data_IF_629510707565
#
_entry.id   IF_629510707565
#
_cell.length_a   1.000
_cell.length_b   1.000
_cell.length_c   1.000
_cell.angle_alpha   90.00
_cell.angle_beta   90.00
_cell.angle_gamma   90.00
#
_symmetry.space_group_name_H-M   'P 1'
#
loop_
_entity.id
_entity.type
_entity.pdbx_description
1 polymer ?
#
# COMPACT_ATOMS: atom_id res chain seq x y z
N UNK A 1 -2.86 7.39 -8.82
CA UNK A 1 -2.58 7.11 -9.35
C UNK A 1 -3.45 6.22 -9.93
N UNK A 2 -4.61 6.30 -10.91
CA UNK A 2 -5.71 5.21 -11.32
C UNK A 2 -5.00 4.22 -11.74
N UNK A 3 -5.35 3.02 -11.02
CA UNK A 3 -4.64 1.94 -12.06
C UNK A 3 -6.23 1.33 -12.64
N UNK A 4 -6.37 1.40 -14.09
CA UNK A 4 -7.19 1.12 -14.69
C UNK A 4 -6.92 -0.39 -15.07
N UNK A 5 -8.11 -1.00 -14.35
CA UNK A 5 -8.14 -2.39 -14.69
C UNK A 5 -8.40 -3.42 -16.03
N UNK A 6 -7.47 -3.86 -16.76
CA UNK A 6 -7.14 -4.86 -17.56
C UNK A 6 -7.98 -6.22 -17.76
N UNK A 7 -8.78 -5.78 -17.71
CA UNK A 7 -9.47 -7.29 -17.93
C UNK A 7 -9.49 -8.42 -18.99
N UNK A 8 -8.75 -7.74 -20.31
CA UNK A 8 -8.59 -8.76 -21.30
C UNK A 8 -6.70 -9.36 -21.51
N UNK A 9 -6.53 -10.49 -22.11
CA UNK A 9 -5.43 -10.77 -22.51
C UNK A 9 -5.31 -10.56 -23.66
N UNK A 10 -3.78 -10.12 -24.52
CA UNK A 10 -3.23 -9.69 -25.83
C UNK A 10 -2.53 -10.75 -26.29
N UNK A 11 -2.52 -10.92 -27.32
CA UNK A 11 -1.92 -12.00 -27.99
C UNK A 11 -0.26 -12.12 -27.55
N UNK A 12 0.33 -10.72 -27.16
CA UNK A 12 1.69 -10.62 -26.95
C UNK A 12 1.85 -10.64 -25.73
N UNK A 13 0.85 -9.97 -24.82
CA UNK A 13 0.98 -11.15 -23.32
C UNK A 13 1.19 -12.64 -23.28
N UNK A 14 0.29 -12.86 -24.15
CA UNK A 14 0.62 -14.21 -23.52
C UNK A 14 2.18 -14.78 -24.31
N UNK A 15 2.57 -14.44 -25.31
CA UNK A 15 3.83 -14.32 -25.97
C UNK A 15 4.79 -14.22 -25.03
N UNK A 16 4.74 -12.87 -24.33
CA UNK A 16 6.14 -12.96 -23.23
C UNK A 16 5.77 -13.86 -22.10
N UNK A 17 4.68 -13.89 -21.75
CA UNK A 17 4.14 -15.26 -20.42
C UNK A 17 4.64 -16.62 -20.87
N UNK A 18 4.85 -16.65 -21.90
CA UNK A 18 5.31 -18.23 -22.70
C UNK A 18 6.80 -18.25 -22.74
N UNK A 19 7.50 -16.89 -23.44
CA UNK A 19 8.90 -17.15 -23.10
C UNK A 19 9.98 -17.12 -22.12
N UNK A 20 9.26 -15.69 -21.09
CA UNK A 20 9.58 -16.26 -19.69
C UNK A 20 9.42 -17.31 -18.79
N UNK A 21 8.51 -18.41 -18.93
CA UNK A 21 8.10 -19.21 -18.49
C UNK A 21 8.89 -20.44 -18.91
N UNK A 22 9.21 -20.54 -20.15
CA UNK A 22 9.92 -21.73 -21.08
C UNK A 22 11.64 -20.89 -20.19
N UNK A 23 12.06 -20.00 -20.65
CA UNK A 23 13.19 -19.41 -20.04
C UNK A 23 13.62 -20.30 -18.50
N UNK A 24 12.48 -19.51 -17.55
CA UNK A 24 13.02 -19.99 -16.23
C UNK A 24 13.14 -22.25 -16.14
N UNK A 25 12.17 -22.56 -17.02
CA UNK A 25 11.94 -24.24 -16.98
C UNK A 25 13.51 -24.54 -17.70
N UNK A 26 14.08 -24.06 -18.93
CA UNK A 26 15.38 -24.34 -19.43
C UNK A 26 16.57 -23.96 -18.31
N UNK A 27 16.63 -22.72 -17.57
CA UNK A 27 17.28 -22.41 -16.83
C UNK A 27 17.46 -22.84 -15.06
N UNK A 28 16.43 -23.71 -15.18
CA UNK A 28 15.93 -24.47 -13.73
C UNK A 28 15.23 -23.19 -12.66
N UNK A 29 14.65 -22.56 -13.12
CA UNK A 29 14.19 -21.60 -11.78
C UNK A 29 12.73 -22.15 -11.87
N UNK A 30 11.69 -21.48 -10.95
CA UNK A 30 10.45 -21.86 -10.79
C UNK A 30 9.45 -21.11 -11.71
N UNK A 31 8.14 -21.45 -11.85
CA UNK A 31 7.34 -21.08 -11.98
C UNK A 31 6.64 -19.50 -11.38
N UNK A 32 6.82 -19.90 -10.58
CA UNK A 32 6.63 -18.58 -9.32
C UNK A 32 7.19 -17.48 -9.67
N UNK A 33 8.66 -17.43 -9.58
CA UNK A 33 9.52 -16.56 -10.06
C UNK A 33 8.99 -16.36 -11.59
N UNK A 34 9.23 -16.88 -12.49
CA UNK A 34 8.73 -16.47 -13.64
C UNK A 34 7.36 -15.67 -14.00
N UNK A 35 6.35 -16.09 -13.08
CA UNK A 35 4.82 -15.08 -12.77
C UNK A 35 5.38 -14.01 -12.01
N UNK A 36 5.79 -13.80 -11.41
CA UNK A 36 6.51 -12.75 -10.78
C UNK A 36 6.81 -11.59 -11.64
N UNK A 37 8.01 -12.32 -12.59
CA UNK A 37 8.57 -11.56 -13.46
C UNK A 37 8.14 -10.77 -14.29
N UNK A 38 7.06 -11.81 -15.04
CA UNK A 38 6.40 -11.36 -16.05
C UNK A 38 4.87 -10.41 -15.29
N UNK A 39 4.54 -10.36 -14.16
CA UNK A 39 3.71 -9.58 -13.47
C UNK A 39 3.94 -8.67 -13.51
N UNK A 40 5.14 -8.08 -12.66
CA UNK A 40 5.92 -7.35 -12.66
C UNK A 40 6.15 -6.33 -14.12
N UNK A 41 6.43 -6.68 -15.18
CA UNK A 41 6.37 -6.70 -16.59
C UNK A 41 4.70 -6.08 -17.17
N UNK A 42 4.28 -6.71 -16.89
CA UNK A 42 2.57 -6.49 -17.70
C UNK A 42 1.84 -5.86 -16.56
N UNK A 43 2.18 -5.35 -15.30
CA UNK A 43 1.37 -4.75 -14.26
C UNK A 43 0.27 -5.19 -13.42
N UNK A 44 0.41 -6.80 -13.46
CA UNK A 44 -0.44 -7.76 -13.16
C UNK A 44 0.17 -8.18 -12.16
N UNK A 45 -1.02 -9.00 -11.41
CA UNK A 45 -0.58 -9.81 -10.42
C UNK A 45 0.18 -11.34 -10.87
N UNK A 46 0.72 -11.68 -10.22
CA UNK A 46 1.70 -13.29 -10.57
C UNK A 46 0.86 -14.41 -10.58
N UNK A 47 -0.53 -14.46 -9.86
CA UNK A 47 -1.67 -15.06 -9.75
C UNK A 47 -2.23 -15.32 -10.82
N UNK A 48 -2.74 -13.94 -11.60
CA UNK A 48 -3.25 -13.31 -12.61
C UNK A 48 -2.71 -14.42 -14.04
N UNK A 49 -0.91 -14.39 -14.10
CA UNK A 49 -0.23 -14.76 -14.99
C UNK A 49 -0.08 -16.79 -14.86
N UNK A 50 -0.58 -16.53 -13.54
CA UNK A 50 -0.16 -17.98 -13.50
C UNK A 50 -1.73 -18.63 -13.89
N UNK A 51 -3.08 -18.35 -13.18
CA UNK A 51 -4.27 -18.25 -14.56
C UNK A 51 -4.05 -18.45 -15.33
N UNK A 52 -4.04 -17.58 -16.26
CA UNK A 52 -3.43 -17.57 -17.78
C UNK A 52 -3.14 -18.27 -18.27
N UNK A 53 -1.36 -18.61 -17.89
CA UNK A 53 -0.89 -20.16 -17.92
C UNK A 53 -1.26 -21.13 -17.94
N UNK A 54 -1.80 -21.47 -16.85
CA UNK A 54 -2.35 -22.38 -16.53
C UNK A 54 -3.82 -22.72 -17.73
N UNK A 55 -4.76 -21.93 -17.76
CA UNK A 55 -5.89 -22.30 -18.74
C UNK A 55 -5.81 -22.39 -19.91
N UNK A 56 -4.76 -21.22 -20.59
CA UNK A 56 -4.75 -21.16 -21.58
C UNK A 56 -3.42 -21.47 -22.47
N UNK A 57 -2.52 -20.49 -22.28
CA UNK A 57 -0.81 -20.50 -22.55
C UNK A 57 -0.36 -21.70 -22.53
N UNK A 58 -0.47 -22.51 -21.30
CA UNK A 58 0.38 -23.54 -21.20
C UNK A 58 -0.22 -24.95 -22.60
N UNK A 59 -1.08 -25.37 -22.85
CA UNK A 59 -2.00 -26.28 -23.86
C UNK A 59 -1.79 -25.57 -25.18
N UNK A 60 -1.33 -24.31 -25.12
CA UNK A 60 -0.53 -23.68 -26.87
C UNK A 60 1.10 -24.12 -27.26
N UNK A 61 1.81 -24.26 -25.50
CA UNK A 61 3.23 -24.68 -25.86
C UNK A 61 3.71 -25.89 -25.29
N UNK A 62 3.04 -26.82 -25.53
CA UNK A 62 3.40 -28.12 -24.98
C UNK A 62 4.53 -28.71 -25.20
N UNK A 63 4.49 -28.39 -26.85
CA UNK A 63 6.18 -28.90 -27.64
C UNK A 63 7.39 -28.46 -27.12
N UNK A 64 7.09 -26.73 -26.79
CA UNK A 64 7.86 -25.98 -26.49
C UNK A 64 8.58 -26.24 -24.88
N UNK A 65 7.10 -26.62 -23.87
CA UNK A 65 7.56 -27.16 -22.51
C UNK A 65 8.68 -28.34 -22.47
N UNK A 66 8.34 -29.16 -23.51
CA UNK A 66 8.96 -30.49 -23.54
C UNK A 66 10.65 -30.20 -24.29
N UNK A 67 10.66 -29.42 -25.37
CA UNK A 67 12.02 -28.83 -25.34
C UNK A 67 12.77 -27.98 -24.58
N UNK A 68 12.24 -27.04 -23.74
CA UNK A 68 12.89 -26.41 -22.78
C UNK A 68 13.32 -27.31 -21.54
N UNK A 69 12.29 -28.60 -21.25
CA UNK A 69 12.67 -29.53 -20.19
C UNK A 69 13.88 -30.22 -20.99
N UNK A 70 14.15 -30.55 -21.93
CA UNK A 70 14.87 -31.59 -22.80
C UNK A 70 16.16 -30.96 -22.46
N UNK A 71 16.31 -29.46 -23.01
CA UNK A 71 17.77 -28.38 -22.56
C UNK A 71 18.19 -28.47 -21.30
N UNK A 72 17.10 -28.16 -20.39
CA UNK A 72 17.85 -28.14 -18.81
C UNK A 72 18.49 -29.56 -18.50
N UNK A 73 17.68 -30.82 -18.89
CA UNK A 73 18.52 -32.17 -19.19
C UNK A 73 19.88 -32.01 -19.44
N UNK A 74 20.09 -31.79 -20.86
CA UNK A 74 21.47 -31.34 -21.63
C UNK A 74 22.47 -30.55 -21.06
N UNK A 75 21.92 -29.39 -20.87
CA UNK A 75 22.88 -28.63 -19.82
C UNK A 75 23.14 -28.86 -18.39
N UNK A 76 22.47 -29.91 -17.46
CA UNK A 76 23.11 -30.42 -16.36
C UNK A 76 24.14 -31.62 -16.51
N UNK A 77 24.43 -32.23 -18.00
CA UNK A 77 24.82 -33.14 -18.73
C UNK A 77 26.71 -32.76 -18.98
N UNK A 78 26.36 -31.14 -19.59
CA UNK A 78 27.52 -30.89 -19.91
C UNK A 78 28.34 -30.19 -18.70
N UNK A 79 28.02 -30.05 -17.14
CA UNK A 79 28.87 -29.26 -16.55
C UNK A 79 29.63 -30.17 -15.77
N UNK A 80 31.61 -29.50 -14.97
CA UNK A 80 32.05 -30.06 -14.18
C UNK A 80 31.60 -30.90 -13.13
N UNK A 81 32.18 -31.90 -12.69
CA UNK A 81 31.75 -32.69 -11.73
C UNK A 81 31.98 -32.12 -10.70
N UNK A 82 30.11 -32.03 -9.44
CA UNK A 82 30.29 -31.82 -8.29
C UNK A 82 29.13 -33.24 -7.95
N UNK A 83 29.55 -33.39 -6.54
CA UNK A 83 29.14 -35.22 -6.54
C UNK A 83 27.63 -34.92 -6.30
N UNK A 84 27.09 -35.83 -6.67
CA UNK A 84 25.53 -36.23 -6.88
C UNK A 84 25.23 -36.25 -5.63
N UNK A 85 24.29 -34.99 -5.45
CA UNK A 85 22.79 -34.83 -4.36
C UNK A 85 22.10 -33.91 -4.84
N UNK A 86 21.77 -34.40 -6.23
CA UNK A 86 19.85 -33.36 -6.75
C UNK A 86 19.73 -33.98 -7.81
N UNK A 87 19.77 -35.64 -7.89
CA UNK A 87 19.77 -36.91 -8.63
C UNK A 87 18.39 -37.29 -9.21
N UNK A 88 17.31 -36.65 -8.31
CA UNK A 88 15.57 -37.41 -8.22
C UNK A 88 14.53 -36.35 -7.99
N UNK A 89 14.70 -35.23 -9.23
CA UNK A 89 13.28 -34.66 -9.14
C UNK A 89 12.63 -34.91 -10.50
N UNK A 90 13.32 -34.94 -11.33
CA UNK A 90 12.36 -35.00 -12.80
C UNK A 90 12.08 -36.24 -13.54
N UNK A 91 12.32 -37.50 -12.80
CA UNK A 91 11.56 -39.34 -12.79
C UNK A 91 10.75 -39.34 -11.96
N UNK A 92 10.57 -38.40 -10.89
CA UNK A 92 9.28 -38.58 -10.28
C UNK A 92 8.06 -38.58 -10.18
N UNK A 93 7.75 -37.92 -11.41
CA UNK A 93 6.16 -37.96 -12.47
C UNK A 93 5.64 -39.17 -12.75
N UNK A 94 6.39 -40.20 -12.96
CA UNK A 94 5.65 -41.62 -13.22
C UNK A 94 5.91 -42.84 -12.10
N UNK A 95 7.20 -42.79 -11.58
CA UNK A 95 6.84 -43.25 -10.50
C UNK A 95 5.93 -43.02 -9.27
N UNK A 96 5.74 -42.12 -9.16
CA UNK A 96 5.42 -41.08 -7.95
C UNK A 96 3.43 -41.28 -8.25
N UNK A 97 3.38 -41.40 -10.01
CA UNK A 97 2.16 -41.42 -10.28
C UNK A 97 1.88 -42.81 -10.02
N UNK A 98 2.44 -44.32 -9.94
CA UNK A 98 2.12 -45.42 -10.05
C UNK A 98 2.42 -45.79 -8.63
N UNK A 99 2.70 -44.88 -7.48
CA UNK A 99 2.83 -45.19 -6.14
C UNK A 99 1.98 -44.37 -6.06
N UNK A 100 1.64 -43.48 -5.56
CA UNK A 100 0.44 -42.98 -5.75
C UNK A 100 -1.17 -43.16 -5.81
N UNK A 101 -0.83 -43.74 -7.14
CA UNK A 101 -2.37 -44.80 -7.84
C UNK A 101 -2.35 -45.74 -6.63
N UNK A 102 -1.39 -46.92 -6.47
CA UNK A 102 -0.73 -47.81 -5.69
C UNK A 102 -1.55 -47.31 -4.04
N UNK A 103 -1.19 -46.34 -3.69
CA UNK A 103 -1.55 -45.79 -2.05
C UNK A 103 -3.26 -45.37 -2.44
N UNK A 104 -3.05 -44.53 -2.99
CA UNK A 104 -5.00 -44.31 -3.70
C UNK A 104 -5.98 -45.59 -3.52
N UNK A 105 -5.55 -46.78 -3.59
CA UNK A 105 -6.15 -47.89 -4.26
C UNK A 105 -5.82 -48.68 -2.62
N UNK A 106 -4.99 -48.57 -1.87
CA UNK A 106 -4.95 -49.00 -0.28
C UNK A 106 -5.31 -48.14 0.31
N UNK A 107 -5.69 -46.89 0.52
CA UNK A 107 -6.41 -45.83 1.52
C UNK A 107 -7.98 -46.69 1.71
N UNK A 108 -7.89 -47.09 2.76
CA UNK A 108 -9.63 -47.52 3.81
C UNK A 108 -9.97 -46.13 3.34
N UNK A 109 -11.20 -46.09 3.09
CA UNK A 109 -12.57 -45.45 3.36
C UNK A 109 -11.99 -44.39 5.06
N UNK A 110 -11.91 -45.22 6.18
CA UNK A 110 -11.89 -44.99 7.51
C UNK A 110 -10.20 -44.16 7.30
N UNK A 111 -9.54 -44.12 6.45
CA UNK A 111 -8.11 -43.13 6.68
C UNK A 111 -8.02 -42.25 6.29
N UNK A 112 -9.10 -42.07 5.04
CA UNK A 112 -9.71 -40.58 4.31
C UNK A 112 -10.24 -40.44 5.21
N UNK A 113 -11.48 -40.34 6.09
CA UNK A 113 -11.74 -39.80 6.90
C UNK A 113 -11.39 -39.57 8.24
N UNK A 114 -10.47 -40.20 8.29
CA UNK A 114 -9.57 -39.82 9.65
C UNK A 114 -8.42 -38.50 9.38
N UNK A 115 -8.17 -38.26 7.93
CA UNK A 115 -7.56 -37.55 7.66
C UNK A 115 -8.06 -36.55 7.49
N UNK A 116 -9.29 -36.28 6.63
CA UNK A 116 -9.96 -35.41 6.64
C UNK A 116 -10.67 -34.76 7.84
N UNK A 117 -10.92 -35.60 8.87
CA UNK A 117 -11.18 -35.13 10.28
C UNK A 117 -9.92 -34.53 10.81
N UNK A 118 -8.77 -34.81 10.78
CA UNK A 118 -7.68 -34.19 11.54
C UNK A 118 -6.95 -33.03 10.17
N UNK A 119 -7.82 -33.16 8.95
CA UNK A 119 -7.63 -31.75 8.26
C UNK A 119 -8.72 -30.48 8.88
N UNK A 120 -9.99 -31.12 8.57
CA UNK A 120 -10.98 -30.05 9.38
C UNK A 120 -10.95 -29.48 10.95
N UNK A 121 -9.99 -30.28 11.93
CA UNK A 121 -9.19 -29.88 13.15
C UNK A 121 -8.37 -28.90 12.68
N UNK A 122 -6.95 -29.32 11.70
CA UNK A 122 -6.06 -28.69 11.66
C UNK A 122 -6.46 -27.32 10.99
N UNK A 123 -7.55 -27.37 9.78
CA UNK A 123 -7.74 -25.63 9.69
C UNK A 123 -8.39 -25.22 10.85
N UNK A 124 -7.72 -24.87 11.88
CA UNK A 124 -8.53 -24.46 13.04
C UNK A 124 -8.92 -22.55 12.75
N UNK A 125 -10.51 -23.15 12.28
CA UNK A 125 -11.29 -21.59 12.33
C UNK A 125 -11.27 -21.14 13.49
N UNK A 126 -10.85 -22.01 14.69
CA UNK A 126 -10.40 -21.04 15.60
C UNK A 126 -9.68 -20.31 16.14
N UNK A 127 -8.60 -20.63 15.75
CA UNK A 127 -7.70 -18.99 15.40
C UNK A 127 -7.76 -18.24 14.50
N UNK A 128 -7.95 -18.45 13.55
CA UNK A 128 -8.93 -17.61 12.27
C UNK A 128 -9.91 -16.53 12.71
N UNK A 129 -11.10 -17.16 13.67
CA UNK A 129 -12.22 -16.42 14.10
C UNK A 129 -11.36 -15.67 15.56
N UNK A 130 -10.81 -16.04 16.18
CA UNK A 130 -10.12 -15.38 17.05
C UNK A 130 -8.89 -14.23 17.31
N UNK A 131 -8.33 -14.61 15.49
CA UNK A 131 -7.38 -13.21 14.84
C UNK A 131 -8.68 -11.90 14.43
N UNK A 132 -9.19 -12.63 13.58
CA UNK A 132 -10.97 -11.96 13.03
C UNK A 132 -11.40 -10.98 14.15
N UNK A 133 -11.72 -11.74 15.36
CA UNK A 133 -12.20 -10.78 16.85
C UNK A 133 -11.28 -9.82 17.24
N UNK A 134 -10.01 -10.23 17.95
CA UNK A 134 -9.17 -9.25 18.02
C UNK A 134 -8.85 -8.02 16.90
N UNK A 135 -8.41 -8.30 15.23
CA UNK A 135 -8.66 -7.37 14.55
C UNK A 135 -9.94 -6.59 14.88
N UNK A 136 -11.09 -6.92 15.08
CA UNK A 136 -12.42 -6.11 15.02
C UNK A 136 -12.63 -5.52 15.95
N UNK A 137 -11.89 -6.18 16.95
CA UNK A 137 -11.89 -5.33 18.47
C UNK A 137 -11.03 -3.77 18.35
N UNK A 138 -9.34 -4.30 17.47
CA UNK A 138 -8.37 -3.35 17.59
C UNK A 138 -9.05 -2.07 16.43
N UNK A 139 -10.12 -2.41 15.41
CA UNK A 139 -10.33 -1.53 14.57
C UNK A 139 -11.82 -0.76 15.17
N UNK A 140 -12.55 -1.03 16.13
CA UNK A 140 -13.39 -0.35 17.27
C UNK A 140 -12.76 0.67 17.94
N UNK A 141 -11.33 0.27 18.49
CA UNK A 141 -10.11 1.17 19.55
C UNK A 141 -10.12 1.90 18.73
N UNK A 142 -9.43 1.51 17.56
CA UNK A 142 -8.59 2.91 16.57
C UNK A 142 -10.03 3.84 16.57
N UNK A 143 -10.90 3.26 15.40
CA UNK A 143 -11.90 4.25 15.44
C UNK A 143 -12.56 5.37 16.17
N UNK A 144 -12.70 4.93 17.84
CA UNK A 144 -13.30 5.56 19.14
C UNK A 144 -11.99 6.53 19.28
N UNK A 145 -10.29 5.92 18.87
CA UNK A 145 -9.74 7.19 18.97
C UNK A 145 -9.30 8.53 18.27
N UNK A 146 -9.41 7.78 16.73
CA UNK A 146 -9.98 8.83 15.87
C UNK A 146 -11.10 9.58 15.64
N UNK A 147 -12.51 9.49 16.68
CA UNK A 147 -13.69 10.00 16.66
C UNK A 147 -12.99 10.93 18.24
N UNK A 148 -11.96 10.47 18.90
CA UNK A 148 -12.20 11.48 19.97
C UNK A 148 -11.28 12.49 19.81
N UNK A 149 -9.97 12.53 19.02
CA UNK A 149 -8.58 13.24 18.28
C UNK A 149 -9.09 14.52 17.18
N UNK A 150 -10.50 13.85 16.47
CA UNK A 150 -10.74 14.74 15.81
C UNK A 150 -11.95 16.07 16.41
N UNK A 151 -12.45 15.49 17.40
CA UNK A 151 -13.57 16.53 18.57
C UNK A 151 -12.66 17.01 19.30
N UNK A 152 -11.47 16.44 19.70
CA UNK A 152 -10.12 17.25 20.45
C UNK A 152 -9.34 18.53 19.55
N UNK A 153 -9.24 18.31 18.11
CA UNK A 153 -8.90 18.98 16.84
C UNK A 153 -9.97 20.24 16.82
N UNK A 154 -11.37 19.86 16.59
CA UNK A 154 -12.15 20.56 16.63
C UNK A 154 -12.56 21.65 17.41
N UNK A 155 -12.27 21.22 19.03
CA UNK A 155 -12.08 21.82 20.41
C UNK A 155 -11.01 23.12 20.03
N UNK A 156 -10.01 22.52 19.73
CA UNK A 156 -8.88 23.30 19.74
C UNK A 156 -8.97 24.86 18.50
N UNK A 157 -9.40 24.30 17.20
CA UNK A 157 -9.47 24.94 16.11
C UNK A 157 -10.69 25.94 16.65
N UNK A 158 -11.33 25.77 17.46
CA UNK A 158 -12.19 27.07 17.61
C UNK A 158 -11.69 27.92 18.88
N UNK A 159 -11.25 27.51 19.52
CA UNK A 159 -10.63 28.16 20.55
C UNK A 159 -9.47 28.82 20.32
N UNK A 160 -8.54 28.42 18.73
CA UNK A 160 -7.99 29.22 17.69
C UNK A 160 -8.28 30.42 17.12
N UNK A 161 -9.74 29.88 16.96
CA UNK A 161 -10.72 31.15 16.29
C UNK A 161 -11.00 32.20 17.33
N UNK A 162 -11.55 31.71 18.44
CA UNK A 162 -11.90 32.98 19.39
C UNK A 162 -10.72 33.59 20.08
N UNK A 163 -9.61 33.08 19.98
CA UNK A 163 -8.40 33.77 20.30
C UNK A 163 -8.40 34.68 18.89
N UNK A 164 -8.08 34.16 17.85
CA UNK A 164 -7.94 34.95 16.65
C UNK A 164 -8.92 36.14 16.16
N UNK A 165 -9.73 36.26 17.16
CA UNK A 165 -11.18 37.06 16.87
C UNK A 165 -11.01 38.16 17.87
N UNK A 166 -10.47 37.72 19.50
CA UNK A 166 -9.97 38.81 20.42
C UNK A 166 -9.03 39.82 19.95
N UNK A 167 -7.56 39.08 19.22
CA UNK A 167 -6.89 39.30 18.80
C UNK A 167 -7.02 40.82 17.53
N UNK A 168 -7.87 40.51 17.19
CA UNK A 168 -8.55 41.77 16.02
C UNK A 168 -9.41 42.55 16.50
N UNK A 169 -9.55 42.27 17.87
CA UNK A 169 -10.71 43.34 18.15
C UNK A 169 -9.86 44.23 19.53
N UNK A 170 -8.83 43.18 20.03
CA UNK A 170 -7.48 44.04 20.62
C UNK A 170 -6.95 45.14 19.45
N UNK A 171 -6.32 44.68 18.30
CA UNK A 171 -6.16 45.73 17.67
C UNK A 171 -7.04 46.73 17.04
N UNK A 172 -7.81 46.61 16.76
CA UNK A 172 -9.18 47.65 16.67
C UNK A 172 -8.96 48.84 17.79
N UNK A 173 -8.99 48.12 18.94
CA UNK A 173 -9.32 49.53 19.72
C UNK A 173 -7.95 49.56 20.18
N UNK A 174 -7.18 49.56 19.98
CA UNK A 174 -5.51 49.90 19.96
C UNK A 174 -5.45 51.07 18.63
N UNK A 175 -6.13 50.46 17.67
CA UNK A 175 -5.75 51.73 16.93
C UNK A 175 -6.96 52.81 16.55
N UNK A 176 -7.94 52.90 17.36
CA UNK A 176 -8.98 53.88 17.93
C UNK A 176 -8.22 54.51 18.87
N UNK A 177 -7.73 53.95 19.86
CA UNK A 177 -7.05 54.22 21.17
C UNK A 177 -5.91 55.22 20.28
N UNK A 178 -5.04 55.39 19.20
CA UNK A 178 -4.14 55.39 18.30
C UNK A 178 -4.34 56.83 17.79
N UNK A 179 -5.33 56.70 17.16
CA UNK A 179 -6.71 58.23 16.22
C UNK A 179 -6.92 58.93 17.31
N UNK A 180 -7.58 58.22 18.33
CA UNK A 180 -8.22 59.43 19.54
C UNK A 180 -6.77 60.20 20.16
N UNK A 181 -5.62 59.78 20.50
CA UNK A 181 -4.48 60.16 20.77
C UNK A 181 -4.16 61.65 19.38
N UNK A 182 -4.00 61.44 18.54
CA UNK A 182 -3.65 61.81 17.78
C UNK A 182 -4.11 62.97 17.13
N UNK A 183 -5.39 62.91 17.47
CA UNK A 183 -6.97 63.64 17.37
C UNK A 183 -7.02 65.04 18.10
N UNK A 184 -6.46 64.27 20.18
CA UNK A 184 -6.41 65.08 20.67
C UNK A 184 -4.86 66.15 20.89
N UNK A 185 -4.11 65.55 20.02
CA UNK A 185 -2.42 65.85 20.01
C UNK A 185 -2.53 67.45 18.98
N UNK A 186 -3.40 67.29 17.95
CA UNK A 186 -4.26 68.09 16.71
C UNK A 186 -5.04 69.47 17.52
N UNK A 187 -5.70 68.74 18.60
CA UNK A 187 -6.95 69.83 19.09
C UNK A 187 -5.89 70.95 20.06
N UNK A 188 -5.26 70.08 20.59
CA UNK A 188 -4.26 71.34 21.66
C UNK A 188 -3.30 71.74 20.89
N UNK A 189 -3.03 71.33 19.61
CA UNK A 189 -2.17 72.48 18.72
C UNK A 189 -2.82 73.38 18.04
N UNK A 190 -4.09 73.57 17.30
CA UNK A 190 -4.84 74.08 17.11
C UNK A 190 -5.59 75.35 18.51
N UNK A 191 -5.59 74.65 19.80
CA UNK A 191 -5.94 75.70 21.02
C UNK A 191 -4.69 76.61 21.07
N UNK A 192 -3.29 76.15 21.04
CA UNK A 192 -1.94 77.29 20.70
C UNK A 192 -2.21 77.97 19.85
N UNK A 193 -2.78 78.95 19.56
CA UNK A 193 -3.04 80.05 18.30
C UNK A 193 -1.34 80.88 18.89
N UNK A 194 -0.90 81.17 18.53
CA UNK A 194 0.28 82.14 18.45
C UNK A 194 -0.34 83.55 17.68
N UNK A 195 -0.47 84.43 18.33
CA UNK A 195 -0.72 86.15 17.75
C UNK A 195 0.78 86.42 18.15
N UNK A 196 1.68 87.24 16.82
CA UNK A 196 2.71 87.97 17.16
C UNK A 196 2.51 89.37 17.50
N UNK A 197 2.25 89.50 18.55
CA UNK A 197 2.75 90.94 19.15
C UNK A 197 3.73 92.11 18.16
N UNK A 198 2.81 92.97 18.00
CA UNK A 198 4.36 94.24 16.97
C UNK A 198 5.81 94.79 17.96
N UNK A 199 5.68 93.87 19.08
CA UNK A 199 7.35 93.85 19.25
C UNK A 199 7.64 92.41 19.58
N UNK A 200 8.58 92.13 18.66
CA UNK A 200 9.00 90.84 17.58
C UNK A 200 9.14 89.66 19.10
N UNK A 201 8.39 89.67 20.26
CA UNK A 201 8.32 88.19 20.88
C UNK A 201 7.06 87.55 20.77
N UNK A 202 7.04 86.24 20.79
CA UNK A 202 6.18 85.33 20.86
C UNK A 202 5.70 85.01 21.94
N UNK A 203 4.91 84.96 22.71
CA UNK A 203 4.23 84.80 24.26
C UNK A 203 3.14 83.88 24.00
N UNK A 204 2.84 82.45 24.20
CA UNK A 204 1.73 81.74 23.75
C UNK A 204 0.73 82.04 25.28
N UNK A 205 -0.25 82.39 24.79
CA UNK A 205 -1.85 82.89 25.66
C UNK A 205 -2.65 81.27 25.35
N UNK A 206 -3.00 80.93 27.02
CA UNK A 206 -3.91 79.90 27.08
C UNK A 206 -5.23 80.58 27.22
N UNK A 207 -6.41 80.60 27.13
CA UNK A 207 -7.51 81.01 27.00
C UNK A 207 -8.43 79.74 27.57
#
# INVERSE_FOLDING_TARGET
MTTTRQDAWSQDEDLLLAEVVLRHIRDGGTQLAAFEEVGRKLTRTAAACGFRWNSFVRKQYKTGIEVAKKQRKELRKSGPHEPASASEQLQGDVQAVVHERKTLEQLSMEDIIASLKRYESALSFTDLRGENEALKEKCRALEKEISRLEQERQTLLNSLQGIEQDYKALIEIMERARKMVVLQEDERSRKVKFQLDRSSNLESVQK
#
